data_IF_680067424801
#
_entry.id   IF_680067424801
#
_cell.length_a   1.000
_cell.length_b   1.000
_cell.length_c   1.000
_cell.angle_alpha   90.00
_cell.angle_beta   90.00
_cell.angle_gamma   90.00
#
_symmetry.space_group_name_H-M   'P 1'
#
loop_
_entity.id
_entity.type
_entity.pdbx_description
1 polymer ?
#
# COMPACT_ATOMS: atom_id res chain seq x y z
N UNK A 1 16.64 8.92 0.76
CA UNK A 1 17.08 7.96 0.67
C UNK A 1 15.49 6.68 0.60
N UNK A 2 15.83 6.28 -0.21
CA UNK A 2 14.35 4.87 -0.79
C UNK A 2 14.79 3.28 -0.91
N UNK A 3 14.41 2.87 0.64
CA UNK A 3 15.05 1.31 0.30
C UNK A 3 13.71 0.94 0.49
N UNK A 4 13.29 -0.23 -0.40
CA UNK A 4 11.98 -1.07 -0.87
C UNK A 4 11.52 -1.86 0.43
N UNK A 5 12.91 -2.29 0.73
CA UNK A 5 12.42 -3.78 1.66
C UNK A 5 12.02 -2.92 2.99
N UNK A 6 12.56 -2.31 3.56
CA UNK A 6 12.01 -1.12 4.72
C UNK A 6 10.95 -0.77 4.97
N UNK A 7 10.55 0.03 3.46
CA UNK A 7 9.24 0.36 3.17
C UNK A 7 8.14 -0.76 3.08
N UNK A 8 8.38 -1.85 2.65
CA UNK A 8 7.49 -2.45 2.65
C UNK A 8 7.28 -3.33 3.32
N UNK A 9 8.00 -3.79 4.35
CA UNK A 9 7.69 -3.74 5.74
C UNK A 9 6.62 -2.73 6.41
N UNK A 10 7.09 -1.31 6.51
CA UNK A 10 6.35 0.09 6.88
C UNK A 10 4.89 -0.39 6.45
N UNK A 11 4.95 -0.38 5.21
CA UNK A 11 3.43 -0.78 4.40
C UNK A 11 2.45 -1.88 5.33
N UNK A 12 3.00 -3.27 4.90
CA UNK A 12 2.47 -4.32 5.86
C UNK A 12 2.30 -4.24 7.24
N UNK A 13 3.07 -3.11 8.00
CA UNK A 13 2.68 -3.13 9.25
C UNK A 13 1.65 -2.16 9.38
N UNK A 14 1.49 -1.29 8.59
CA UNK A 14 0.57 -0.34 8.39
C UNK A 14 -1.01 -0.94 8.05
N UNK A 15 -1.17 -1.97 7.30
CA UNK A 15 -2.13 -2.52 6.33
C UNK A 15 -2.94 -3.55 7.80
N UNK A 16 -1.76 -4.09 8.36
CA UNK A 16 -2.20 -5.03 9.69
C UNK A 16 -2.65 -4.21 10.49
N UNK A 17 -1.94 -3.20 11.08
CA UNK A 17 -2.64 -2.25 12.05
C UNK A 17 -3.99 -1.66 11.81
N UNK A 18 -4.60 -1.23 10.85
CA UNK A 18 -5.35 -0.75 10.19
C UNK A 18 -6.80 -1.82 10.02
N UNK A 19 -6.07 -3.13 9.61
CA UNK A 19 -6.88 -4.54 9.31
C UNK A 19 -7.89 -4.48 10.66
N UNK A 20 -7.21 -4.79 11.92
CA UNK A 20 -7.25 -4.95 13.00
C UNK A 20 -8.40 -3.57 13.83
N UNK A 21 -7.90 -2.51 13.64
CA UNK A 21 -8.52 -1.85 14.03
C UNK A 21 -9.55 -1.38 13.37
N UNK A 22 -10.10 -1.55 12.59
CA UNK A 22 -11.16 -0.90 11.25
C UNK A 22 -12.41 -1.95 10.90
N UNK A 23 -12.09 -2.72 10.29
CA UNK A 23 -12.33 -3.93 9.02
C UNK A 23 -13.27 -4.91 9.89
N UNK A 24 -13.33 -4.73 11.59
CA UNK A 24 -14.28 -5.62 11.73
C UNK A 24 -15.41 -5.26 12.30
N UNK A 25 -16.68 -6.11 12.30
CA UNK A 25 -18.01 -6.02 12.81
C UNK A 25 -18.84 -5.72 11.33
N UNK A 26 -20.39 -6.08 11.87
CA UNK A 26 -20.98 -5.86 10.16
C UNK A 26 -20.85 -4.39 9.72
N UNK A 27 -20.88 -3.07 10.49
CA UNK A 27 -20.59 -1.85 9.69
C UNK A 27 -19.24 -1.78 10.17
N UNK A 28 -18.49 -0.67 9.12
CA UNK A 28 -17.76 -0.22 9.13
C UNK A 28 -17.01 1.00 8.25
N UNK A 29 -16.42 1.80 8.32
CA UNK A 29 -16.04 2.82 7.80
C UNK A 29 -15.54 2.97 6.75
N UNK A 30 -16.42 3.33 5.23
CA UNK A 30 -15.85 2.88 4.46
C UNK A 30 -14.04 2.99 4.00
N UNK A 31 -13.74 4.42 4.28
CA UNK A 31 -12.48 5.04 4.30
C UNK A 31 -11.34 3.91 4.67
N UNK A 32 -11.35 3.65 6.06
CA UNK A 32 -11.02 2.99 6.10
C UNK A 32 -10.37 0.98 5.74
N UNK A 33 -11.02 0.86 4.44
CA UNK A 33 -10.50 0.25 3.58
C UNK A 33 -9.48 0.75 2.69
N UNK A 34 -9.83 2.14 2.40
CA UNK A 34 -8.35 2.89 1.58
C UNK A 34 -7.02 2.68 2.45
N UNK A 35 -7.55 2.55 3.87
CA UNK A 35 -5.88 2.98 4.67
C UNK A 35 -5.33 1.32 4.57
N UNK A 36 -6.23 0.22 4.33
CA UNK A 36 -5.36 -1.16 4.04
C UNK A 36 -5.51 -1.44 2.85
N UNK A 37 -5.96 -1.15 1.67
CA UNK A 37 -5.43 -1.12 0.78
C UNK A 37 -4.89 -0.18 -0.05
N UNK A 38 -4.23 0.89 -0.05
CA UNK A 38 -3.24 1.59 -0.43
C UNK A 38 -2.08 0.84 0.26
N UNK A 39 -1.83 0.25 1.84
CA UNK A 39 -0.28 -0.15 1.75
C UNK A 39 -0.49 -1.66 1.07
N UNK A 40 -1.31 -2.15 1.08
CA UNK A 40 -1.18 -3.64 0.41
C UNK A 40 -0.98 -3.25 -0.91
N UNK A 41 -1.37 -2.67 -1.47
CA UNK A 41 -1.39 -2.13 -2.92
C UNK A 41 0.52 -1.54 -3.31
N UNK A 42 0.55 -1.06 -2.07
CA UNK A 42 2.24 -0.36 -2.22
C UNK A 42 2.86 -1.57 -2.45
N UNK A 43 2.58 -2.62 -1.38
CA UNK A 43 3.58 -3.95 -1.30
C UNK A 43 3.93 -4.49 -2.32
N UNK A 44 2.72 -4.70 -2.93
CA UNK A 44 2.91 -5.54 -4.66
C UNK A 44 2.92 -4.47 -5.88
N UNK A 45 2.91 -3.26 -5.72
CA UNK A 45 3.67 -2.23 -6.84
C UNK A 45 5.19 -2.64 -5.89
N UNK A 46 6.16 -2.32 -4.50
CA UNK A 46 7.42 -2.89 -4.91
C UNK A 46 7.60 -4.35 -5.57
N UNK A 47 7.10 -5.31 -4.94
CA UNK A 47 7.70 -6.61 -5.26
C UNK A 47 6.98 -6.73 -6.82
N UNK A 48 6.70 -5.95 -7.38
CA UNK A 48 6.58 -6.07 -9.08
C UNK A 48 7.74 -5.20 -9.59
N UNK A 49 8.50 -4.86 -9.03
CA UNK A 49 10.01 -4.18 -9.47
C UNK A 49 9.66 -2.55 -10.33
N UNK A 50 8.51 -2.50 -9.39
CA UNK A 50 8.22 -0.89 -10.52
C UNK A 50 8.55 0.35 -10.26
N UNK A 51 9.78 0.65 -9.01
CA UNK A 51 9.88 1.29 -8.59
C UNK A 51 8.98 2.12 -7.59
N UNK A 52 9.13 3.77 -7.70
CA UNK A 52 8.86 4.10 -6.88
C UNK A 52 6.97 4.06 -6.77
N UNK A 53 6.52 3.82 -5.26
CA UNK A 53 4.93 3.88 -5.11
C UNK A 53 4.17 5.45 -5.61
N UNK A 54 3.41 4.99 -6.54
CA UNK A 54 2.24 5.99 -6.86
C UNK A 54 1.85 6.80 -5.79
N UNK A 55 1.49 7.83 -6.04
CA UNK A 55 1.06 8.94 -5.20
C UNK A 55 -0.72 8.78 -5.47
N UNK A 56 -1.22 8.60 -6.84
CA UNK A 56 -2.70 8.31 -7.07
C UNK A 56 -2.79 7.08 -6.49
N UNK A 57 -4.21 6.71 -5.96
CA UNK A 57 -4.22 5.62 -5.28
C UNK A 57 -5.25 4.62 -6.60
N UNK A 58 -5.34 5.61 -7.08
CA UNK A 58 -6.14 5.42 -8.99
C UNK A 58 -5.48 4.36 -9.76
N UNK A 59 -4.14 4.85 -9.65
CA UNK A 59 -3.13 4.56 -10.67
C UNK A 59 -2.67 2.89 -10.56
N UNK A 60 -2.40 2.49 -8.86
CA UNK A 60 -2.07 1.77 -7.90
C UNK A 60 -3.51 0.78 -8.61
N UNK A 61 -4.74 0.95 -8.65
CA UNK A 61 -5.65 0.07 -9.13
C UNK A 61 -5.63 -0.19 -10.35
N UNK A 62 -5.28 0.85 -10.98
CA UNK A 62 -5.52 0.38 -12.80
C UNK A 62 -4.40 -0.18 -13.13
N UNK A 63 -3.64 -0.47 -12.81
CA UNK A 63 -1.99 -1.29 -13.08
C UNK A 63 -2.14 -2.18 -12.07
N UNK A 64 -2.45 -2.83 -10.74
CA UNK A 64 -2.32 -3.63 -10.24
C UNK A 64 -3.65 -4.95 -9.95
N UNK A 65 -4.72 -3.86 -9.83
CA UNK A 65 -6.20 -5.04 -9.84
C UNK A 65 -6.88 -5.37 -11.38
N UNK A 66 -6.73 -6.58 -12.48
CA UNK A 66 -7.27 -6.82 -12.89
C UNK A 66 -9.23 -6.16 -13.14
N UNK A 67 -9.88 -6.35 -13.86
CA UNK A 67 -11.30 -6.45 -14.15
C UNK A 67 -11.64 -7.28 -13.16
N UNK A 68 -12.94 -7.02 -12.88
CA UNK A 68 -13.75 -8.28 -11.61
C UNK A 68 -14.01 -7.71 -10.50
N UNK A 69 -15.02 -8.51 -9.42
CA UNK A 69 -15.45 -8.41 -8.68
C UNK A 69 -14.54 -7.67 -7.30
N UNK A 70 -13.06 -7.97 -7.45
CA UNK A 70 -12.56 -6.57 -6.52
C UNK A 70 -12.26 -5.08 -7.41
N UNK A 71 -12.32 -5.34 -8.04
CA UNK A 71 -12.24 -3.99 -9.47
C UNK A 71 -13.62 -3.32 -8.89
N UNK A 72 -14.46 -3.90 -9.00
CA UNK A 72 -15.90 -3.39 -9.18
C UNK A 72 -16.46 -3.11 -7.12
N UNK A 73 -15.75 -3.00 -6.81
CA UNK A 73 -16.04 -2.80 -5.27
C UNK A 73 -14.59 -1.70 -4.82
N UNK A 74 -13.71 -1.88 -5.47
CA UNK A 74 -12.77 -0.64 -5.34
C UNK A 74 -13.48 0.15 -5.61
N UNK A 75 -13.60 1.11 -7.34
CA UNK A 75 -14.16 1.36 -7.77
C UNK A 75 -15.72 2.06 -7.00
N UNK A 76 -16.46 1.15 -6.94
CA UNK A 76 -17.90 1.57 -5.71
C UNK A 76 -17.35 2.30 -4.00
N UNK A 77 -16.25 2.20 -3.68
CA UNK A 77 -15.61 2.66 -2.80
C UNK A 77 -15.18 4.50 -2.90
N UNK A 78 -14.09 4.13 -4.17
CA UNK A 78 -13.79 5.51 -4.75
C UNK A 78 -14.79 6.77 -4.78
N UNK A 79 -16.06 5.76 -5.47
CA UNK A 79 -17.67 6.61 -5.87
C UNK A 79 -17.71 7.42 -4.53
N UNK A 80 -17.85 6.44 -3.71
CA UNK A 80 -18.88 6.79 -2.28
C UNK A 80 -17.47 7.98 -1.63
N UNK A 81 -16.36 8.04 -1.69
CA UNK A 81 -15.69 8.68 -1.05
C UNK A 81 -15.96 9.95 -1.92
N UNK A 82 -15.79 10.33 -3.44
CA UNK A 82 -16.13 11.26 -4.05
C UNK A 82 -17.34 11.82 -3.75
N UNK A 83 -18.11 11.18 -3.19
CA UNK A 83 -19.36 12.09 -3.39
C UNK A 83 -19.37 12.54 -1.91
N UNK A 84 -18.52 12.66 -1.20
CA UNK A 84 -18.17 13.83 0.47
C UNK A 84 -18.51 12.72 1.73
N UNK A 85 -18.83 11.56 1.60
CA UNK A 85 -18.92 10.70 2.91
C UNK A 85 -18.09 10.04 3.40
N UNK A 86 -17.03 10.80 3.53
CA UNK A 86 -15.87 10.33 4.43
C UNK A 86 -16.52 9.56 5.33
N UNK A 87 -17.15 10.26 6.11
CA UNK A 87 -17.19 9.33 7.22
C UNK A 87 -18.85 8.19 7.41
N UNK A 88 -19.07 7.74 5.98
CA UNK A 88 -20.08 7.15 6.04
C UNK A 88 -19.79 5.63 6.73
N UNK A 89 -20.75 4.71 7.00
CA UNK A 89 -20.59 3.44 8.05
C UNK A 89 -21.33 2.49 7.05
N UNK A 90 -20.77 1.82 6.37
CA UNK A 90 -21.58 1.17 5.66
C UNK A 90 -21.69 -0.75 6.01
N UNK A 91 -21.99 -1.49 4.85
CA UNK A 91 -21.96 -2.92 6.20
C UNK A 91 -21.05 -3.42 5.17
N UNK A 92 -19.95 -3.96 5.96
CA UNK A 92 -19.00 -4.80 5.15
C UNK A 92 -18.65 -4.92 3.98
N UNK A 93 -18.18 -5.42 3.13
CA UNK A 93 -17.81 -5.68 1.82
C UNK A 93 -16.78 -6.61 1.78
N UNK A 94 -17.38 -7.70 1.19
CA UNK A 94 -16.77 -9.32 1.14
C UNK A 94 -15.96 -9.32 0.34
N UNK A 95 -15.67 -8.94 -1.01
CA UNK A 95 -14.86 -9.26 -1.99
C UNK A 95 -13.64 -7.90 -1.56
N UNK A 96 -13.88 -7.28 -0.83
CA UNK A 96 -12.60 -6.45 -0.20
C UNK A 96 -11.64 -7.03 1.05
N UNK A 97 -13.21 -8.06 2.01
CA UNK A 97 -12.43 -8.39 3.06
C UNK A 97 -11.73 -9.71 2.84
N UNK A 98 -12.24 -10.20 1.54
CA UNK A 98 -11.30 -11.56 1.61
C UNK A 98 -10.13 -11.59 0.35
N UNK A 99 -10.19 -10.61 -0.19
CA UNK A 99 -8.93 -10.36 -1.10
C UNK A 99 -7.91 -10.04 0.20
N UNK A 100 -8.62 -8.83 1.46
CA UNK A 100 -7.29 -8.24 2.37
C UNK A 100 -7.34 -8.93 3.16
N UNK A 101 -7.62 -10.41 3.73
CA UNK A 101 -7.50 -11.24 4.35
C UNK A 101 -6.20 -11.85 3.74
N UNK A 102 -6.97 -12.56 2.32
CA UNK A 102 -5.87 -13.39 1.78
C UNK A 102 -4.32 -12.63 1.57
N UNK A 103 -4.31 -11.41 1.20
CA UNK A 103 -2.95 -10.52 1.07
C UNK A 103 -2.37 -10.96 1.94
N UNK A 104 -3.22 -10.53 3.42
CA UNK A 104 -2.12 -10.27 4.78
C UNK A 104 -1.64 -11.94 5.16
N UNK A 105 -2.32 -12.69 4.46
CA UNK A 105 -2.01 -14.48 4.80
C UNK A 105 -0.67 -14.67 3.76
N UNK A 106 -0.95 -14.06 2.39
CA UNK A 106 0.20 -14.36 1.86
C UNK A 106 1.48 -13.38 2.18
N UNK A 107 1.19 -12.57 2.93
CA UNK A 107 2.56 -11.82 3.24
C UNK A 107 2.43 -12.06 4.66
N UNK A 108 1.71 -12.59 5.31
CA UNK A 108 2.39 -13.05 6.67
C UNK A 108 4.03 -13.50 6.64
N UNK A 109 4.63 -14.43 6.16
CA UNK A 109 6.01 -14.65 6.25
C UNK A 109 6.72 -13.40 5.75
N UNK A 110 6.08 -11.75 5.08
CA UNK A 110 7.52 -10.76 4.86
C UNK A 110 7.24 -10.36 3.16
N UNK A 111 7.26 -9.32 2.88
CA UNK A 111 7.49 -9.24 1.55
C UNK A 111 8.69 -9.58 0.83
N UNK A 112 8.19 -10.38 -0.45
CA UNK A 112 9.04 -10.81 -1.76
C UNK A 112 9.62 -9.92 -2.47
N UNK A 113 10.85 -9.69 -1.66
CA UNK A 113 11.44 -8.29 -2.45
C UNK A 113 12.96 -8.77 -2.64
N UNK A 114 13.69 -9.11 -3.96
CA UNK A 114 14.93 -9.67 -4.10
C UNK A 114 16.29 -8.39 -3.94
N UNK A 115 17.00 -8.77 -3.16
CA UNK A 115 18.24 -7.92 -2.74
C UNK A 115 18.23 -6.82 -3.79
N UNK A 116 18.02 -6.60 -5.54
CA UNK A 116 19.08 -6.56 -6.24
C UNK A 116 18.23 -5.54 -7.23
N UNK A 117 17.32 -5.18 -7.07
CA UNK A 117 16.24 -4.33 -8.11
C UNK A 117 16.35 -2.90 -8.03
N UNK A 118 17.19 -2.23 -7.25
CA UNK A 118 17.53 -0.90 -7.23
C UNK A 118 18.66 -0.46 -7.45
N UNK A 119 18.92 0.37 -8.36
CA UNK A 119 20.03 1.17 -8.50
C UNK A 119 20.39 1.59 -7.01
N UNK A 120 21.60 1.39 -6.70
CA UNK A 120 22.10 1.67 -5.38
C UNK A 120 22.52 3.17 -5.46
N UNK A 121 22.20 3.82 -4.31
CA UNK A 121 22.49 5.44 -4.32
C UNK A 121 24.31 5.54 -4.26
N UNK A 122 25.15 4.87 -4.82
CA UNK A 122 26.51 5.21 -5.35
C UNK A 122 26.47 6.55 -5.80
N UNK A 123 25.85 7.17 -6.37
CA UNK A 123 25.98 8.54 -7.36
C UNK A 123 25.77 9.83 -5.73
N UNK A 124 24.99 9.54 -5.06
CA UNK A 124 24.11 10.24 -3.98
C UNK A 124 25.24 10.29 -3.04
N UNK A 125 25.51 8.82 -2.76
CA UNK A 125 26.20 9.44 -1.53
C UNK A 125 28.13 9.84 -1.85
N UNK A 126 28.52 10.21 -3.15
CA UNK A 126 29.69 10.50 -3.47
C UNK A 126 29.64 12.00 -3.02
N UNK A 127 28.31 12.43 -3.48
CA UNK A 127 27.70 13.96 -3.42
C UNK A 127 27.78 14.61 -2.02
N UNK A 128 27.40 13.81 -1.40
CA UNK A 128 27.17 13.86 0.23
C UNK A 128 28.57 13.75 1.21
N UNK A 129 29.14 13.34 0.49
CA UNK A 129 30.62 12.88 1.30
C UNK A 129 31.52 14.25 0.76
N UNK A 130 31.56 15.13 -0.03
CA UNK A 130 32.13 16.25 -0.65
C UNK A 130 31.26 16.84 -0.38
N UNK A 131 30.60 17.33 0.83
CA UNK A 131 29.90 18.76 1.44
C UNK A 131 29.59 18.66 2.53
N UNK A 132 30.41 17.73 3.38
CA UNK A 132 30.81 17.66 5.23
C UNK A 132 32.14 18.00 4.88
N UNK A 133 32.54 19.87 5.17
CA UNK A 133 33.63 20.51 5.93
C UNK A 133 34.21 19.52 6.87
N UNK A 134 35.64 19.29 7.10
CA UNK A 134 36.56 18.39 7.97
C UNK A 134 35.77 19.57 9.95
N UNK A 135 35.08 19.19 10.09
CA UNK A 135 34.89 19.46 11.51
C UNK A 135 35.78 19.61 12.40
N UNK A 136 36.67 20.61 13.08
CA UNK A 136 38.12 21.15 13.65
C UNK A 136 37.19 21.01 15.19
#
# INVERSE_FOLDING_TARGET
>A
YYAPLPCAWHYLHMARGNDREYLHGDRVRLKKYLYVLRPLLAVNWLESGRGVVPIRFRDLVEILIPPGALRDAIDRLLQLKQAGEEAAWGPCLPALNDWIAAELARLAPGPALGAADYPGTEPLNALFRAWLPDAV
#
